data_IF_130944983120
#
_entry.id   IF_130944983120
#
_cell.length_a   1.000
_cell.length_b   1.000
_cell.length_c   1.000
_cell.angle_alpha   90.00
_cell.angle_beta   90.00
_cell.angle_gamma   90.00
#
_symmetry.space_group_name_H-M   'P 1'
#
loop_
_entity.id
_entity.type
_entity.pdbx_description
1 polymer ?
#
# COMPACT_ATOMS: atom_id res chain seq x y z
N UNK A 1 -33.72 100.12 2.01
CA UNK A 1 -32.68 101.14 1.56
C UNK A 1 -33.57 101.96 0.40
N UNK A 2 -34.89 102.29 0.77
CA UNK A 2 -35.33 103.99 1.57
C UNK A 2 -34.11 105.05 1.13
N UNK A 3 -33.71 105.42 0.27
CA UNK A 3 -33.44 106.77 -0.15
C UNK A 3 -33.62 107.73 0.44
N UNK A 4 -33.19 108.30 1.67
CA UNK A 4 -33.46 109.76 2.81
C UNK A 4 -33.61 110.53 1.90
N UNK A 5 -34.98 110.80 1.22
CA UNK A 5 -35.24 112.35 0.82
C UNK A 5 -35.10 113.23 2.12
N UNK A 6 -34.32 114.25 2.04
CA UNK A 6 -34.33 115.25 3.05
C UNK A 6 -33.13 116.52 2.72
N UNK A 7 -33.67 117.65 1.99
CA UNK A 7 -33.11 118.75 2.08
C UNK A 7 -31.57 119.44 1.98
N UNK A 8 -31.80 120.15 0.65
CA UNK A 8 -31.91 121.00 0.72
C UNK A 8 -30.55 122.11 1.21
N UNK A 9 -30.65 123.30 0.02
CA UNK A 9 -29.95 124.66 0.17
C UNK A 9 -28.84 124.23 1.78
N UNK A 10 -27.64 124.11 1.70
CA UNK A 10 -26.79 123.52 3.10
C UNK A 10 -25.77 125.14 2.93
N UNK A 11 -26.52 126.01 2.88
CA UNK A 11 -25.71 127.61 2.96
C UNK A 11 -26.44 127.97 3.97
N UNK A 12 -26.00 128.17 5.38
CA UNK A 12 -26.93 128.61 6.49
C UNK A 12 -26.95 130.47 6.27
N UNK A 13 -28.05 130.71 6.63
CA UNK A 13 -29.32 132.20 6.11
C UNK A 13 -27.72 133.17 6.58
N UNK A 14 -27.70 134.27 5.83
CA UNK A 14 -26.63 135.47 6.71
C UNK A 14 -27.23 136.14 8.06
N UNK A 15 -28.12 135.51 8.70
CA UNK A 15 -28.52 135.93 9.96
C UNK A 15 -28.35 134.80 10.58
N UNK A 16 -27.66 133.13 10.05
CA UNK A 16 -28.08 132.53 11.10
C UNK A 16 -26.77 132.16 11.19
N UNK A 17 -25.72 132.62 11.02
CA UNK A 17 -24.12 132.37 10.81
C UNK A 17 -23.53 133.13 12.05
N UNK A 18 -23.73 134.35 12.53
CA UNK A 18 -23.63 134.42 14.02
C UNK A 18 -23.64 133.85 15.07
N UNK A 19 -24.99 133.54 15.09
CA UNK A 19 -25.50 132.09 16.33
C UNK A 19 -24.96 131.04 16.74
N UNK A 20 -24.57 130.16 14.76
CA UNK A 20 -23.94 129.28 14.97
C UNK A 20 -22.38 129.32 15.10
N UNK A 21 -21.76 130.36 14.95
CA UNK A 21 -20.80 130.71 15.55
C UNK A 21 -20.37 130.76 16.79
N UNK A 22 -21.09 131.25 17.44
CA UNK A 22 -21.24 132.12 18.59
C UNK A 22 -21.17 130.32 18.92
N UNK A 23 -22.18 129.55 19.33
CA UNK A 23 -22.25 128.35 19.76
C UNK A 23 -21.06 127.35 19.20
N UNK A 24 -20.74 127.34 18.05
CA UNK A 24 -19.57 126.66 18.03
C UNK A 24 -18.19 127.19 18.56
N UNK A 25 -18.04 128.72 18.88
CA UNK A 25 -16.84 129.34 19.79
C UNK A 25 -17.15 128.62 21.14
N UNK A 26 -18.35 128.30 21.94
CA UNK A 26 -18.79 128.05 22.94
C UNK A 26 -18.41 126.88 22.84
N UNK A 27 -18.75 125.45 21.66
CA UNK A 27 -18.00 124.14 21.61
C UNK A 27 -16.76 124.18 21.65
N UNK A 28 -16.18 125.05 21.05
CA UNK A 28 -14.66 125.05 20.93
C UNK A 28 -14.07 125.12 22.18
N UNK A 29 -14.25 126.20 23.30
CA UNK A 29 -14.24 126.74 24.56
C UNK A 29 -13.94 125.13 25.19
N UNK A 30 -15.45 124.63 25.27
CA UNK A 30 -16.06 123.65 26.04
C UNK A 30 -14.92 122.20 25.86
N UNK A 31 -14.28 122.15 24.66
CA UNK A 31 -13.79 121.08 24.20
C UNK A 31 -12.31 121.21 24.24
N UNK A 32 -12.06 123.03 24.54
CA UNK A 32 -10.48 123.15 25.03
C UNK A 32 -10.41 123.05 26.35
N UNK A 33 -11.27 123.16 26.93
CA UNK A 33 -11.59 123.29 28.53
C UNK A 33 -11.67 121.78 28.98
N UNK A 34 -12.05 120.61 28.46
CA UNK A 34 -12.24 119.17 28.37
C UNK A 34 -10.92 118.43 27.97
N UNK A 35 -9.98 119.24 26.75
CA UNK A 35 -8.58 118.74 26.40
C UNK A 35 -7.98 119.02 27.93
N UNK A 36 -8.18 120.46 28.43
CA UNK A 36 -7.46 120.91 29.59
C UNK A 36 -7.12 119.53 30.69
N UNK A 37 -8.20 119.35 30.87
CA UNK A 37 -8.62 118.08 31.43
C UNK A 37 -7.67 116.91 31.42
N UNK A 38 -7.91 116.47 30.39
CA UNK A 38 -7.55 115.34 29.95
C UNK A 38 -5.40 115.18 30.14
N UNK A 39 -5.05 114.44 30.95
CA UNK A 39 -3.96 114.02 31.45
C UNK A 39 -2.64 113.75 30.61
N UNK A 40 -2.05 114.78 29.72
CA UNK A 40 -1.05 114.33 29.05
C UNK A 40 -0.42 113.16 29.07
N UNK A 41 -0.60 111.89 28.24
CA UNK A 41 0.47 110.96 28.23
C UNK A 41 2.28 111.43 28.45
N UNK A 42 2.25 110.72 29.81
CA UNK A 42 3.52 110.43 30.43
C UNK A 42 4.52 109.43 29.56
N UNK A 43 4.86 109.53 28.60
CA UNK A 43 5.90 108.59 27.81
C UNK A 43 7.11 108.28 28.54
N UNK A 44 6.92 106.84 29.26
CA UNK A 44 7.63 106.19 29.65
C UNK A 44 8.21 104.65 29.08
N UNK A 45 9.15 105.28 27.76
CA UNK A 45 9.27 103.79 27.33
C UNK A 45 10.00 103.09 28.45
N UNK A 46 9.73 101.77 28.60
CA UNK A 46 10.03 100.63 27.77
C UNK A 46 9.93 99.34 28.09
N UNK A 47 10.38 98.49 26.52
CA UNK A 47 10.09 97.27 26.56
C UNK A 47 10.37 96.28 27.14
N UNK A 48 9.99 95.50 27.58
CA UNK A 48 10.63 94.07 27.98
C UNK A 48 9.26 92.80 27.31
N UNK A 49 9.97 92.43 26.25
CA UNK A 49 9.89 90.81 25.70
C UNK A 49 9.66 89.30 26.80
N UNK A 50 8.90 88.98 26.20
CA UNK A 50 8.02 87.81 26.89
C UNK A 50 8.47 86.60 26.44
N UNK A 51 9.46 85.59 26.24
CA UNK A 51 9.49 84.46 25.48
C UNK A 51 8.97 83.36 26.76
N UNK A 52 8.76 82.64 26.08
CA UNK A 52 8.42 81.57 26.67
C UNK A 52 8.83 80.43 27.17
N UNK A 53 7.54 80.34 29.04
CA UNK A 53 7.77 78.66 29.33
C UNK A 53 8.94 78.53 30.02
N UNK A 54 8.85 77.75 31.54
CA UNK A 54 7.98 77.04 31.28
C UNK A 54 7.50 77.16 33.70
N UNK A 55 6.57 76.35 33.63
CA UNK A 55 6.02 76.20 35.15
C UNK A 55 6.34 75.12 36.07
N UNK A 56 6.20 75.51 37.45
CA UNK A 56 6.06 75.15 38.59
C UNK A 56 5.54 75.84 39.59
N UNK A 57 4.54 75.50 40.00
CA UNK A 57 4.19 76.11 41.01
C UNK A 57 4.43 77.37 41.55
N UNK A 58 3.83 78.31 40.89
CA UNK A 58 3.71 79.91 41.54
C UNK A 58 2.41 80.90 40.51
N UNK A 59 1.50 80.02 40.10
CA UNK A 59 0.36 80.44 39.12
C UNK A 59 -0.18 81.38 39.44
N UNK A 60 -0.85 81.85 41.14
CA UNK A 60 -2.04 82.48 41.54
C UNK A 60 -1.73 83.86 41.58
N UNK A 61 -0.05 84.00 42.16
CA UNK A 61 0.41 84.95 42.61
C UNK A 61 0.74 85.46 41.06
N UNK A 62 1.29 85.09 39.90
CA UNK A 62 1.83 85.42 38.45
C UNK A 62 0.84 85.90 37.70
N UNK A 63 -0.08 85.35 37.83
CA UNK A 63 -1.39 85.16 36.97
C UNK A 63 -2.35 86.20 37.50
N UNK A 64 -2.23 87.14 38.90
CA UNK A 64 -2.97 88.20 39.22
C UNK A 64 -1.89 89.60 38.90
N UNK A 65 -0.93 89.60 39.07
CA UNK A 65 0.27 90.08 38.34
C UNK A 65 0.06 90.65 37.03
N UNK A 66 -0.25 89.85 35.95
CA UNK A 66 -0.49 89.71 34.48
C UNK A 66 -1.44 90.66 34.80
N UNK A 67 -2.27 89.81 34.93
CA UNK A 67 -4.34 90.69 34.98
C UNK A 67 -3.98 92.21 35.42
N UNK A 68 -3.10 92.89 36.08
CA UNK A 68 -2.88 93.78 36.59
C UNK A 68 -2.49 94.92 35.76
N UNK A 69 -1.46 93.94 34.93
CA UNK A 69 -0.51 94.61 33.93
C UNK A 69 -1.44 94.95 32.66
N UNK A 70 -1.87 93.27 32.14
CA UNK A 70 -3.07 94.10 31.45
C UNK A 70 -4.33 95.27 31.34
N UNK A 71 -4.43 95.37 32.63
CA UNK A 71 -5.49 96.24 33.00
C UNK A 71 -5.26 97.33 33.16
N UNK A 72 -3.85 97.81 33.62
CA UNK A 72 -3.35 98.83 33.57
C UNK A 72 -2.75 99.60 32.05
N UNK A 73 -2.15 98.49 31.62
CA UNK A 73 -2.06 98.54 29.95
C UNK A 73 -3.21 99.02 28.70
N UNK A 74 -4.40 99.04 29.19
CA UNK A 74 -5.76 98.86 28.70
C UNK A 74 -5.83 100.07 28.89
N UNK A 75 -6.35 100.60 30.29
CA UNK A 75 -6.36 102.05 30.93
C UNK A 75 -5.26 103.23 30.42
N UNK A 76 -4.08 102.73 30.02
CA UNK A 76 -2.90 103.65 29.49
C UNK A 76 -3.66 103.97 28.31
N UNK A 77 -4.02 102.92 27.04
CA UNK A 77 -4.50 102.89 25.96
C UNK A 77 -5.51 103.75 25.85
N UNK A 78 -6.51 103.11 26.76
CA UNK A 78 -7.89 104.30 26.61
C UNK A 78 -7.63 105.53 26.84
N UNK A 79 -6.99 105.99 27.82
CA UNK A 79 -6.55 107.59 27.76
C UNK A 79 -5.86 108.28 26.74
N UNK A 80 -5.07 107.53 26.23
CA UNK A 80 -4.15 107.78 24.98
C UNK A 80 -5.01 108.32 23.59
N UNK A 81 -6.00 107.12 23.17
CA UNK A 81 -7.37 107.20 22.27
C UNK A 81 -7.95 108.22 22.19
N UNK A 82 -8.41 108.86 24.09
CA UNK A 82 -9.38 109.68 24.49
C UNK A 82 -8.88 110.88 24.19
N UNK A 83 -7.14 111.61 24.27
CA UNK A 83 -6.15 112.54 24.26
C UNK A 83 -6.08 112.83 22.86
N UNK A 84 -5.92 111.82 21.84
CA UNK A 84 -6.35 112.13 20.11
C UNK A 84 -7.04 112.41 19.81
N UNK A 85 -8.33 111.68 20.03
CA UNK A 85 -9.98 111.80 20.07
C UNK A 85 -10.46 113.64 20.31
N UNK A 86 -9.83 113.63 21.19
CA UNK A 86 -10.09 115.34 21.66
C UNK A 86 -9.21 116.38 21.17
N UNK A 87 -8.06 116.06 20.25
CA UNK A 87 -7.06 116.84 19.57
C UNK A 87 -7.56 116.73 18.07
N UNK A 88 -7.97 115.72 17.89
CA UNK A 88 -8.69 115.66 16.53
C UNK A 88 -9.91 116.19 16.22
N UNK A 89 -11.18 116.00 16.84
CA UNK A 89 -11.91 117.37 17.56
C UNK A 89 -12.32 118.40 17.40
N UNK A 90 -11.01 119.27 18.30
CA UNK A 90 -10.93 120.61 18.75
C UNK A 90 -10.31 120.97 16.80
N UNK A 91 -9.36 119.79 15.95
CA UNK A 91 -9.24 120.90 14.88
C UNK A 91 -10.33 120.68 13.70
N UNK A 92 -11.01 119.03 13.84
CA UNK A 92 -12.75 119.18 12.99
C UNK A 92 -13.55 120.30 13.05
N UNK A 93 -13.46 121.31 14.59
CA UNK A 93 -14.28 122.36 14.92
C UNK A 93 -13.48 123.05 14.27
N UNK A 94 -12.38 123.45 14.74
CA UNK A 94 -11.66 124.68 13.70
C UNK A 94 -11.85 124.74 12.26
N UNK A 95 -11.85 123.99 11.75
CA UNK A 95 -12.06 123.92 10.27
C UNK A 95 -13.44 124.09 9.98
N UNK A 96 -14.38 123.57 10.88
CA UNK A 96 -15.63 123.73 10.57
C UNK A 96 -16.59 125.24 10.88
N UNK A 97 -15.52 125.73 11.77
CA UNK A 97 -15.30 127.58 11.78
C UNK A 97 -15.22 127.91 10.90
N UNK A 98 -14.03 127.61 10.12
CA UNK A 98 -13.88 128.49 9.02
C UNK A 98 -14.31 128.05 8.32
N UNK A 99 -14.94 127.03 7.77
CA UNK A 99 -16.00 126.87 6.32
C UNK A 99 -16.81 127.40 6.54
N UNK A 100 -17.80 128.08 7.74
CA UNK A 100 -18.68 128.30 7.94
C UNK A 100 -18.51 129.98 7.96
N UNK A 101 -17.64 130.49 8.01
CA UNK A 101 -17.07 131.72 8.14
C UNK A 101 -16.90 132.14 6.64
N UNK A 102 -16.49 131.37 6.00
CA UNK A 102 -15.88 131.90 4.74
C UNK A 102 -17.00 131.25 3.41
N UNK A 103 -17.90 130.00 3.38
CA UNK A 103 -18.65 129.50 2.45
C UNK A 103 -20.08 129.36 3.10
N UNK A 104 -20.22 129.40 4.27
CA UNK A 104 -21.17 129.18 5.22
C UNK A 104 -21.68 127.58 4.85
N UNK A 105 -20.99 126.77 4.99
CA UNK A 105 -21.67 125.47 4.28
C UNK A 105 -20.76 124.51 5.63
N UNK A 106 -20.89 123.14 5.71
CA UNK A 106 -20.97 122.21 6.74
C UNK A 106 -20.24 120.92 5.88
N UNK A 107 -19.75 121.08 4.82
CA UNK A 107 -19.25 119.90 4.27
C UNK A 107 -17.83 118.92 4.79
N UNK A 108 -16.91 119.84 5.39
CA UNK A 108 -15.93 119.30 6.15
C UNK A 108 -16.59 118.60 7.01
N UNK A 109 -17.81 118.59 8.07
CA UNK A 109 -18.41 117.78 9.05
C UNK A 109 -18.90 116.50 8.21
N UNK A 110 -19.76 116.88 7.59
CA UNK A 110 -20.20 116.16 6.58
C UNK A 110 -19.19 114.63 5.28
N UNK A 111 -17.79 114.87 5.33
CA UNK A 111 -17.31 114.34 4.75
C UNK A 111 -16.52 113.17 5.66
N UNK A 112 -16.00 113.91 6.99
CA UNK A 112 -15.55 113.51 8.21
C UNK A 112 -16.23 112.35 8.63
N UNK A 113 -18.16 112.41 8.65
CA UNK A 113 -19.15 111.60 9.29
C UNK A 113 -19.10 110.77 8.34
N UNK A 114 -19.00 111.16 7.04
CA UNK A 114 -18.86 109.96 5.85
C UNK A 114 -17.80 109.03 5.77
N UNK A 115 -16.35 109.68 6.39
CA UNK A 115 -15.27 108.86 6.52
C UNK A 115 -15.65 107.64 7.52
N UNK A 116 -16.00 108.38 9.24
CA UNK A 116 -16.15 107.50 9.86
C UNK A 116 -17.67 106.60 10.13
N UNK A 117 -18.38 106.65 8.81
CA UNK A 117 -19.74 105.63 8.64
C UNK A 117 -19.01 104.93 7.43
N UNK A 118 -18.40 105.08 6.81
CA UNK A 118 -17.23 104.33 6.04
C UNK A 118 -16.70 103.38 6.87
N UNK A 119 -15.60 103.79 7.71
CA UNK A 119 -14.93 103.01 8.69
C UNK A 119 -15.67 102.24 9.12
N UNK A 120 -16.57 102.91 10.34
CA UNK A 120 -17.45 101.61 11.02
C UNK A 120 -18.06 100.59 10.29
N UNK A 121 -18.59 100.65 8.89
CA UNK A 121 -19.14 99.84 7.90
C UNK A 121 -18.16 98.53 7.60
N UNK A 122 -16.68 98.82 7.34
CA UNK A 122 -15.90 98.03 7.22
C UNK A 122 -15.29 97.38 8.57
N UNK A 123 -15.01 98.31 10.05
CA UNK A 123 -15.34 97.44 10.72
C UNK A 123 -16.10 96.07 11.08
N UNK A 124 -17.82 96.79 10.60
CA UNK A 124 -18.67 95.93 10.88
C UNK A 124 -18.70 94.97 9.91
N UNK A 125 -17.89 95.21 9.17
CA UNK A 125 -17.88 94.02 8.04
C UNK A 125 -16.66 93.05 8.47
N UNK A 126 -15.86 93.19 8.57
CA UNK A 126 -14.49 92.43 9.53
C UNK A 126 -15.10 91.89 10.30
N UNK A 127 -15.96 92.54 11.30
CA UNK A 127 -16.70 91.56 12.48
C UNK A 127 -17.20 90.38 12.27
N UNK A 128 -17.94 90.63 11.17
CA UNK A 128 -19.22 89.34 10.96
C UNK A 128 -18.40 88.23 10.06
N UNK A 129 -17.49 88.96 9.48
CA UNK A 129 -16.41 87.93 9.43
C UNK A 129 -15.08 87.04 9.85
N UNK A 130 -14.87 87.78 10.92
CA UNK A 130 -14.67 86.97 11.60
C UNK A 130 -15.54 86.46 12.84
N UNK A 131 -16.47 86.39 12.69
CA UNK A 131 -17.40 85.55 13.55
C UNK A 131 -17.52 84.81 12.93
N UNK A 132 -17.61 84.46 11.28
CA UNK A 132 -18.01 83.34 10.28
C UNK A 132 -17.12 82.86 10.59
N UNK A 133 -15.24 82.89 10.44
CA UNK A 133 -14.31 82.32 10.42
C UNK A 133 -14.17 82.01 11.84
N UNK A 134 -14.49 82.14 12.75
CA UNK A 134 -14.74 81.64 14.25
C UNK A 134 -15.96 80.37 13.76
N UNK A 135 -16.63 80.53 13.87
CA UNK A 135 -17.92 79.48 13.88
C UNK A 135 -17.37 78.07 12.39
N UNK A 136 -16.80 78.51 11.68
CA UNK A 136 -16.47 77.52 10.50
C UNK A 136 -14.74 76.64 11.28
N UNK A 137 -14.27 77.38 12.20
CA UNK A 137 -13.29 77.12 12.72
C UNK A 137 -13.60 76.65 13.86
N UNK A 138 -14.68 76.76 14.70
CA UNK A 138 -15.58 75.60 15.60
C UNK A 138 -15.58 74.36 15.09
N UNK A 139 -16.71 74.70 13.82
CA UNK A 139 -16.95 73.22 13.37
C UNK A 139 -16.23 72.64 12.98
N UNK A 140 -15.25 73.06 12.24
CA UNK A 140 -14.20 72.33 11.93
C UNK A 140 -13.39 71.50 12.85
N UNK A 141 -13.52 72.12 13.82
CA UNK A 141 -12.60 71.13 15.37
C UNK A 141 -13.31 70.43 15.31
N UNK A 142 -14.84 70.45 15.96
CA UNK A 142 -15.52 69.87 16.16
C UNK A 142 -15.84 68.41 15.39
N UNK A 143 -15.54 68.56 13.79
CA UNK A 143 -15.44 67.04 12.87
C UNK A 143 -14.44 66.44 12.89
N UNK A 144 -12.85 67.34 13.38
CA UNK A 144 -12.12 67.11 13.68
C UNK A 144 -12.02 65.98 14.69
N UNK A 145 -12.69 66.38 16.22
CA UNK A 145 -12.56 65.38 17.28
C UNK A 145 -13.78 64.54 16.74
N UNK A 146 -14.84 64.63 16.54
CA UNK A 146 -16.04 62.84 15.68
C UNK A 146 -14.82 61.96 15.19
N UNK A 147 -14.30 62.70 14.42
CA UNK A 147 -13.71 61.94 13.06
C UNK A 147 -12.49 61.18 14.22
N UNK A 148 -11.86 61.94 14.85
CA UNK A 148 -10.39 60.99 15.65
C UNK A 148 -11.01 60.05 16.33
N UNK A 149 -12.29 60.26 17.24
CA UNK A 149 -12.92 59.37 18.03
C UNK A 149 -13.33 58.27 16.85
N UNK A 150 -14.14 58.54 15.85
CA UNK A 150 -14.60 57.53 15.09
C UNK A 150 -13.40 56.76 14.38
N UNK A 151 -12.19 57.08 14.22
CA UNK A 151 -11.15 56.52 13.87
C UNK A 151 -10.42 55.94 14.66
N UNK A 152 -10.13 56.41 16.17
CA UNK A 152 -9.90 55.09 17.43
C UNK A 152 -11.47 54.08 17.52
N UNK A 153 -12.01 54.43 17.23
CA UNK A 153 -13.31 52.90 17.48
C UNK A 153 -12.63 52.20 16.47
N UNK A 154 -12.88 52.23 14.97
CA UNK A 154 -12.14 51.64 14.11
C UNK A 154 -11.06 51.30 14.12
N UNK A 155 -10.02 51.53 14.46
CA UNK A 155 -9.13 50.65 15.24
C UNK A 155 -8.84 50.01 15.89
N UNK A 156 -9.84 50.04 16.94
CA UNK A 156 -10.15 49.10 17.98
C UNK A 156 -10.73 47.90 17.48
N UNK A 157 -11.84 48.42 16.76
CA UNK A 157 -12.34 47.24 16.36
C UNK A 157 -11.38 45.96 15.33
N UNK A 158 -11.06 46.74 14.69
CA UNK A 158 -9.83 45.90 13.91
C UNK A 158 -9.11 45.19 14.34
N UNK A 159 -8.50 46.04 15.49
CA UNK A 159 -7.48 45.15 16.60
C UNK A 159 -8.34 44.11 17.38
N UNK A 160 -9.37 44.38 17.23
CA UNK A 160 -10.17 42.92 18.21
C UNK A 160 -10.43 41.77 17.17
N UNK A 161 -11.16 42.22 15.84
CA UNK A 161 -11.38 41.06 14.85
C UNK A 161 -9.56 40.57 14.27
N UNK A 162 -8.90 41.54 14.49
CA UNK A 162 -7.72 40.52 14.14
C UNK A 162 -7.02 39.54 15.49
N UNK A 163 -7.15 39.84 16.44
CA UNK A 163 -7.23 39.21 17.63
C UNK A 163 -7.93 37.93 18.24
N UNK A 164 -9.28 38.12 17.22
CA UNK A 164 -10.47 36.80 17.44
C UNK A 164 -9.54 35.93 16.52
N UNK A 165 -9.17 36.69 14.74
CA UNK A 165 -8.79 35.54 13.89
C UNK A 165 -7.45 34.55 14.33
N UNK A 166 -6.69 35.66 15.13
CA UNK A 166 -5.14 35.34 15.60
C UNK A 166 -5.68 34.35 16.70
N UNK A 167 -6.14 33.89 17.65
CA UNK A 167 -6.57 33.12 18.49
C UNK A 167 -7.36 32.00 17.82
N UNK A 168 -8.31 31.82 16.21
CA UNK A 168 -8.51 31.17 15.75
C UNK A 168 -7.84 30.31 15.22
N UNK A 169 -6.66 30.93 14.72
CA UNK A 169 -5.82 30.79 13.89
C UNK A 169 -5.19 29.35 14.86
N UNK A 170 -4.75 30.30 15.79
CA UNK A 170 -3.91 29.77 17.31
C UNK A 170 -4.83 27.60 17.18
N UNK A 171 -6.05 27.97 17.21
CA UNK A 171 -6.77 27.10 17.76
C UNK A 171 -6.96 26.12 16.88
N UNK A 172 -6.82 26.35 15.72
CA UNK A 172 -7.16 25.41 14.02
C UNK A 172 -5.25 24.63 14.40
N UNK A 173 -4.33 25.38 14.52
CA UNK A 173 -2.78 24.76 14.39
C UNK A 173 -2.96 23.86 15.85
N UNK A 174 -3.65 23.66 17.14
CA UNK A 174 -3.42 22.97 17.84
C UNK A 174 -4.28 21.92 17.52
N UNK A 175 -5.19 22.11 17.14
CA UNK A 175 -6.16 21.49 16.03
C UNK A 175 -5.30 20.28 15.26
N UNK A 176 -4.61 20.70 14.01
CA UNK A 176 -3.96 19.97 13.31
C UNK A 176 -2.83 19.39 13.76
N UNK A 177 -2.13 19.53 14.66
CA UNK A 177 -1.44 19.31 15.25
C UNK A 177 -1.51 18.12 15.98
N UNK A 178 -2.47 18.12 16.80
CA UNK A 178 -3.74 16.72 17.90
C UNK A 178 -3.64 15.88 16.87
N UNK A 179 -4.67 16.01 15.83
CA UNK A 179 -4.90 15.26 14.58
C UNK A 179 -3.88 14.53 14.02
N UNK A 180 -2.43 15.58 13.48
CA UNK A 180 -1.52 14.56 12.74
C UNK A 180 -0.95 13.81 13.96
N UNK A 181 -0.34 13.82 15.65
CA UNK A 181 0.30 13.28 16.13
C UNK A 181 -1.16 11.85 16.25
N UNK A 182 -2.23 11.96 16.17
CA UNK A 182 -2.96 10.85 16.25
C UNK A 182 -3.08 9.96 15.24
N UNK A 183 -3.10 10.66 13.71
CA UNK A 183 -2.62 9.95 12.88
C UNK A 183 -1.74 9.09 13.14
N UNK A 184 -0.22 9.94 13.26
CA UNK A 184 1.36 8.98 12.97
C UNK A 184 1.15 7.94 13.97
N UNK A 185 0.83 7.90 15.44
CA UNK A 185 0.27 6.75 16.12
C UNK A 185 -0.59 5.55 15.94
N UNK A 186 -1.75 6.18 15.49
CA UNK A 186 -2.73 5.22 14.62
C UNK A 186 -2.06 4.66 13.33
N UNK A 187 -1.39 5.29 12.64
CA UNK A 187 -0.68 4.28 11.50
C UNK A 187 0.22 3.46 11.70
N UNK A 188 1.14 4.26 12.95
CA UNK A 188 2.12 3.36 13.68
C UNK A 188 1.45 2.29 14.24
N UNK A 189 0.84 1.84 15.18
CA UNK A 189 0.22 0.61 16.30
C UNK A 189 -0.71 -0.05 14.79
N UNK A 190 -1.34 0.63 13.69
CA UNK A 190 -1.48 -0.30 12.26
C UNK A 190 -0.57 -1.08 11.66
N UNK A 191 0.42 0.09 11.53
CA UNK A 191 1.86 -1.51 11.34
C UNK A 191 2.53 -2.47 11.57
N UNK A 192 2.56 -1.82 12.89
CA UNK A 192 2.65 -3.38 14.31
C UNK A 192 2.50 -4.45 14.08
N UNK A 193 0.51 -3.69 13.92
CA UNK A 193 -0.08 -5.55 13.82
C UNK A 193 -0.04 -5.89 12.87
N UNK A 194 0.11 -5.44 11.69
CA UNK A 194 -0.28 -6.01 10.25
C UNK A 194 1.20 -6.95 10.30
N UNK A 195 2.25 -6.30 10.75
CA UNK A 195 3.64 -7.08 11.16
C UNK A 195 3.78 -8.20 12.21
N UNK A 196 2.53 -8.58 12.65
CA UNK A 196 2.49 -9.41 13.75
C UNK A 196 1.95 -9.89 13.13
N UNK A 197 0.87 -9.56 12.82
CA UNK A 197 -0.15 -11.08 11.80
C UNK A 197 0.64 -11.50 10.62
N UNK A 198 1.51 -10.95 9.89
CA UNK A 198 2.25 -11.75 9.37
C UNK A 198 3.17 -12.53 9.81
N UNK A 199 4.25 -12.31 10.74
CA UNK A 199 5.20 -12.70 11.55
C UNK A 199 4.27 -14.33 12.38
N UNK A 200 3.37 -13.99 12.80
CA UNK A 200 2.37 -15.06 13.44
C UNK A 200 2.36 -16.00 12.09
N UNK A 201 1.65 -15.67 10.72
CA UNK A 201 1.22 -16.55 9.57
C UNK A 201 2.65 -17.23 9.08
N UNK A 202 3.73 -16.24 9.05
CA UNK A 202 5.14 -16.95 8.51
C UNK A 202 5.67 -17.79 9.21
N UNK A 203 4.97 -17.92 11.04
CA UNK A 203 5.76 -18.96 11.96
C UNK A 203 4.89 -20.13 12.22
N UNK A 204 3.43 -20.05 11.89
CA UNK A 204 2.83 -21.13 11.09
C UNK A 204 3.29 -21.79 10.14
N UNK A 205 3.49 -20.66 9.13
CA UNK A 205 4.01 -21.94 7.94
C UNK A 205 5.14 -22.97 7.85
N UNK A 206 6.42 -21.95 8.55
CA UNK A 206 7.50 -22.86 9.02
C UNK A 206 7.18 -23.78 9.29
N UNK A 207 6.17 -23.95 10.74
CA UNK A 207 6.05 -25.16 11.41
C UNK A 207 5.38 -26.11 10.55
N UNK A 208 4.00 -26.03 9.99
CA UNK A 208 3.84 -26.66 8.50
C UNK A 208 4.75 -27.50 7.69
N UNK A 209 5.98 -26.31 7.16
CA UNK A 209 6.90 -26.80 6.26
C UNK A 209 7.77 -27.70 7.52
N UNK A 210 8.63 -27.47 8.30
CA UNK A 210 9.23 -28.40 9.33
C UNK A 210 8.03 -29.82 9.56
N UNK A 211 6.92 -29.45 9.76
CA UNK A 211 6.35 -31.46 9.86
C UNK A 211 6.04 -32.03 8.50
N UNK A 212 6.07 -31.20 7.67
CA UNK A 212 6.20 -32.00 6.07
C UNK A 212 8.09 -31.95 5.52
N UNK A 213 8.73 -31.91 6.50
CA UNK A 213 10.21 -32.07 5.73
C UNK A 213 10.36 -33.12 6.85
N UNK A 214 9.93 -33.34 8.48
CA UNK A 214 9.91 -34.58 9.33
C UNK A 214 9.42 -35.63 8.79
N UNK A 215 8.25 -35.16 7.88
CA UNK A 215 7.41 -36.49 6.86
C UNK A 215 8.02 -37.31 6.02
N UNK A 216 8.56 -36.09 4.75
CA UNK A 216 9.40 -36.81 4.22
C UNK A 216 10.71 -37.51 4.74
N UNK A 217 11.82 -36.74 5.17
CA UNK A 217 12.55 -37.88 5.90
C UNK A 217 12.39 -39.36 6.60
N UNK A 218 11.53 -39.09 7.09
CA UNK A 218 11.03 -40.50 7.97
C UNK A 218 10.13 -41.15 6.89
N UNK A 219 9.44 -40.87 5.58
CA UNK A 219 9.48 -41.80 4.73
C UNK A 219 10.46 -42.50 3.75
N UNK A 220 11.29 -41.27 3.67
CA UNK A 220 12.63 -41.72 3.08
C UNK A 220 13.57 -43.34 3.77
N UNK A 221 13.43 -42.99 4.85
CA UNK A 221 14.38 -43.49 5.87
C UNK A 221 13.00 -44.86 5.84
N UNK A 222 11.90 -45.21 6.28
CA UNK A 222 11.42 -46.11 6.09
C UNK A 222 11.39 -46.55 4.34
N UNK A 223 11.62 -46.57 3.45
CA UNK A 223 11.81 -46.44 1.74
C UNK A 223 12.74 -47.37 1.83
N UNK A 224 13.95 -46.95 2.40
CA UNK A 224 15.42 -47.20 2.31
C UNK A 224 15.10 -48.74 2.94
N UNK A 225 15.17 -49.18 4.14
CA UNK A 225 14.89 -50.29 4.55
C UNK A 225 13.73 -50.97 4.05
N UNK A 226 12.70 -51.03 3.64
CA UNK A 226 11.68 -51.47 3.29
C UNK A 226 12.73 -51.92 1.35
N UNK A 227 13.44 -51.32 0.84
CA UNK A 227 14.01 -51.81 -0.16
C UNK A 227 15.34 -52.73 -0.35
N UNK A 228 15.69 -52.13 1.05
CA UNK A 228 17.16 -53.29 1.35
C UNK A 228 16.53 -54.52 1.96
N UNK A 229 15.54 -54.10 2.86
CA UNK A 229 14.41 -55.49 3.12
C UNK A 229 14.20 -56.63 1.75
N UNK A 230 13.52 -56.08 0.30
CA UNK A 230 13.09 -56.72 -0.28
C UNK A 230 14.45 -57.07 -1.04
N UNK A 231 15.49 -57.01 -1.48
CA UNK A 231 16.81 -56.70 -1.97
C UNK A 231 17.29 -57.95 -1.17
N UNK A 232 17.20 -58.14 0.25
CA UNK A 232 17.62 -58.99 0.86
C UNK A 232 17.32 -60.54 0.43
N UNK A 233 15.64 -60.03 0.78
CA UNK A 233 14.65 -61.21 0.08
C UNK A 233 14.53 -61.83 -1.04
N UNK A 234 14.51 -60.77 -1.67
CA UNK A 234 15.02 -61.27 -3.54
C UNK A 234 15.89 -62.20 -3.47
N UNK A 235 17.20 -61.74 -2.72
CA UNK A 235 18.81 -62.31 -3.04
C UNK A 235 18.49 -63.64 -2.81
N UNK A 236 17.97 -63.94 -1.03
CA UNK A 236 17.39 -64.91 -0.45
C UNK A 236 16.41 -65.99 -1.75
N UNK A 237 15.90 -66.03 -2.06
CA UNK A 237 14.77 -66.72 -3.15
C UNK A 237 15.66 -66.52 -4.21
N UNK A 238 16.34 -66.38 -5.16
CA UNK A 238 16.78 -66.58 -6.31
C UNK A 238 17.95 -67.43 -5.80
N UNK A 239 18.54 -67.35 -4.70
CA UNK A 239 19.86 -68.35 -4.03
C UNK A 239 19.18 -69.38 -3.75
N UNK A 240 17.79 -69.78 -3.44
CA UNK A 240 16.98 -70.95 -2.94
C UNK A 240 16.38 -71.85 -4.17
N UNK A 241 16.21 -70.26 -4.88
CA UNK A 241 15.83 -71.42 -6.67
C UNK A 241 17.28 -71.85 -7.41
N UNK A 242 18.53 -71.42 -7.43
CA UNK A 242 19.76 -71.49 -7.83
C UNK A 242 19.88 -72.90 -6.99
N UNK A 243 19.69 -73.34 -5.95
CA UNK A 243 19.79 -74.46 -4.93
C UNK A 243 19.16 -75.56 -5.50
N UNK A 244 17.76 -75.61 -5.76
CA UNK A 244 16.80 -76.26 -6.55
C UNK A 244 16.91 -76.66 -8.11
N UNK A 245 17.38 -75.54 -8.66
CA UNK A 245 17.88 -76.02 -10.01
C UNK A 245 18.76 -76.86 -10.25
N UNK A 246 19.69 -76.78 -9.43
CA UNK A 246 21.23 -77.80 -8.96
C UNK A 246 20.79 -78.80 -8.52
N UNK A 247 20.15 -78.96 -7.70
CA UNK A 247 19.10 -80.27 -7.09
C UNK A 247 18.54 -80.59 -8.73
N UNK A 248 17.96 -80.47 -8.79
CA UNK A 248 17.22 -80.77 -10.16
C UNK A 248 18.29 -81.62 -11.12
N UNK A 249 19.06 -80.76 -11.62
CA UNK A 249 19.36 -81.10 -12.53
C UNK A 249 20.78 -82.21 -12.06
N UNK A 250 20.78 -82.48 -11.13
CA UNK A 250 21.86 -83.36 -10.29
C UNK A 250 21.11 -84.76 -10.19
N UNK A 251 19.65 -84.81 -9.68
CA UNK A 251 18.50 -85.44 -9.57
C UNK A 251 18.33 -86.19 -11.27
N UNK A 252 18.36 -85.28 -12.48
CA UNK A 252 18.06 -85.57 -13.56
C UNK A 252 18.72 -85.86 -13.82
N UNK A 253 20.42 -85.78 -14.32
CA UNK A 253 21.53 -86.73 -14.51
C UNK A 253 21.37 -87.66 -13.78
N UNK A 254 21.44 -88.22 -12.83
CA UNK A 254 21.36 -89.43 -11.88
C UNK A 254 20.81 -90.22 -12.36
N UNK A 255 19.01 -90.22 -12.92
CA UNK A 255 17.77 -90.92 -12.97
C UNK A 255 18.16 -91.08 -14.69
N UNK A 256 18.38 -90.44 -15.77
CA UNK A 256 19.36 -90.31 -17.02
C UNK A 256 20.54 -91.56 -17.01
N UNK A 257 21.11 -91.36 -15.92
CA UNK A 257 22.34 -92.52 -15.93
C UNK A 257 21.91 -94.10 -15.31
N UNK A 258 20.72 -94.14 -14.95
CA UNK A 258 20.00 -95.56 -14.31
C UNK A 258 19.23 -95.95 -15.55
N UNK A 259 18.59 -94.90 -16.45
CA UNK A 259 17.77 -95.37 -17.18
C UNK A 259 18.87 -96.06 -18.56
N UNK A 260 19.93 -95.34 -18.62
CA UNK A 260 20.87 -95.81 -19.59
C UNK A 260 21.58 -96.70 -19.15
N UNK A 261 21.53 -97.31 -18.40
CA UNK A 261 22.30 -98.55 -17.34
C UNK A 261 20.94 -99.22 -17.56
N UNK A 262 19.87 -99.31 -17.14
CA UNK A 262 18.61 -100.33 -17.10
C UNK A 262 18.34 -100.74 -18.90
N UNK A 263 18.56 -99.75 -19.61
CA UNK A 263 18.28 -100.17 -21.05
C UNK A 263 19.87 -101.15 -21.37
N UNK A 264 20.64 -101.10 -20.94
CA UNK A 264 22.06 -101.98 -21.42
C UNK A 264 21.64 -102.85 -21.09
N UNK A 265 21.53 -103.38 -19.52
CA UNK A 265 21.13 -104.04 -18.90
C UNK A 265 20.00 -105.54 -19.57
N UNK A 266 18.60 -104.45 -20.10
CA UNK A 266 17.81 -104.92 -20.45
C UNK A 266 18.12 -105.65 -22.52
N UNK A 267 18.86 -104.86 -22.46
CA UNK A 267 19.31 -105.16 -24.34
C UNK A 267 20.63 -106.32 -24.52
N UNK A 268 21.31 -106.63 -23.24
CA UNK A 268 22.15 -107.73 -22.72
C UNK A 268 21.47 -109.22 -22.17
N UNK A 269 20.12 -108.98 -21.56
CA UNK A 269 19.71 -109.64 -21.40
C UNK A 269 18.85 -110.51 -22.53
N UNK A 270 18.01 -109.29 -23.73
CA UNK A 270 17.50 -109.64 -24.47
C UNK A 270 18.58 -110.80 -25.59
N UNK A 271 19.94 -110.13 -25.46
CA UNK A 271 20.73 -110.90 -26.43
C UNK A 271 21.06 -112.19 -25.90
N UNK A 272 21.31 -112.33 -24.51
CA UNK A 272 21.04 -113.85 -23.43
C UNK A 272 20.28 -114.56 -23.84
N UNK A 273 19.31 -114.22 -23.85
CA UNK A 273 17.88 -114.84 -24.60
C UNK A 273 17.47 -115.01 -25.80
N UNK A 274 18.12 -114.49 -27.06
CA UNK A 274 18.53 -114.73 -28.20
C UNK A 274 19.37 -116.22 -28.68
N UNK A 275 20.44 -115.42 -27.48
CA UNK A 275 21.55 -116.70 -27.61
C UNK A 275 20.96 -118.55 -27.49
N UNK A 276 20.51 -118.40 -26.42
CA UNK A 276 19.54 -119.60 -25.32
C UNK A 276 18.91 -119.89 -26.63
N UNK A 277 17.90 -119.36 -26.96
CA UNK A 277 16.83 -119.95 -28.16
C UNK A 277 17.03 -120.48 -29.30
N UNK A 278 18.51 -119.37 -29.59
CA UNK A 278 19.32 -120.02 -31.08
C UNK A 278 19.60 -121.57 -30.30
N UNK A 279 20.28 -121.33 -29.43
CA UNK A 279 20.94 -123.09 -28.77
C UNK A 279 19.76 -123.85 -28.75
N UNK A 280 18.47 -123.75 -27.99
CA UNK A 280 17.55 -124.52 -27.97
C UNK A 280 16.74 -124.75 -28.86
N UNK A 281 16.95 -124.29 -30.17
CA UNK A 281 16.36 -124.62 -31.53
C UNK A 281 17.24 -125.67 -31.87
N UNK A 282 18.71 -125.24 -32.05
CA UNK A 282 19.81 -126.11 -32.58
C UNK A 282 19.88 -127.39 -31.90
N UNK A 283 19.34 -127.60 -30.20
CA UNK A 283 19.27 -128.63 -29.82
C UNK A 283 18.28 -129.62 -30.06
N UNK A 284 17.13 -129.00 -29.94
CA UNK A 284 15.70 -129.39 -30.42
C UNK A 284 16.17 -129.83 -32.23
N UNK A 285 16.13 -129.20 -32.84
CA UNK A 285 16.96 -130.26 -34.56
C UNK A 285 17.72 -131.05 -34.24
N UNK A 286 18.93 -131.21 -33.13
CA UNK A 286 19.76 -132.38 -32.88
C UNK A 286 18.82 -133.28 -32.49
N UNK A 287 17.69 -133.55 -31.51
CA UNK A 287 17.33 -134.40 -31.24
C UNK A 287 16.11 -135.18 -32.31
N UNK A 288 15.74 -134.21 -32.86
CA UNK A 288 14.43 -134.29 -34.02
C UNK A 288 15.06 -135.34 -34.70
N UNK A 289 16.44 -134.88 -35.43
CA UNK A 289 17.00 -135.93 -36.38
C UNK A 289 17.45 -137.01 -35.38
N UNK A 290 18.19 -137.39 -34.74
CA UNK A 290 18.25 -138.47 -33.78
C UNK A 290 17.17 -139.32 -33.88
N UNK A 291 16.01 -138.81 -32.92
CA UNK A 291 14.69 -139.41 -33.19
C UNK A 291 14.72 -140.00 -34.79
N UNK A 292 14.62 -139.43 -35.49
CA UNK A 292 14.25 -139.87 -36.92
C UNK A 292 15.02 -140.76 -37.49
N UNK A 293 16.68 -140.77 -36.86
CA UNK A 293 17.39 -141.85 -37.45
C UNK A 293 17.49 -142.78 -36.62
N UNK A 294 16.58 -143.05 -35.46
CA UNK A 294 16.21 -144.26 -34.86
C UNK A 294 15.31 -144.75 -35.19
N UNK A 295 14.44 -144.28 -35.31
CA UNK A 295 13.33 -144.89 -35.98
C UNK A 295 13.30 -144.83 -37.52
N UNK A 296 14.39 -144.50 -38.42
CA UNK A 296 14.47 -145.57 -39.18
C UNK A 296 15.25 -146.38 -39.08
N UNK A 297 16.25 -146.44 -38.11
CA UNK A 297 16.57 -147.73 -38.06
C UNK A 297 15.59 -149.25 -37.52
N UNK A 298 15.07 -148.42 -36.39
CA UNK A 298 14.55 -149.51 -35.89
C UNK A 298 13.30 -149.97 -37.41
N UNK A 299 12.73 -149.41 -38.45
CA UNK A 299 12.02 -149.72 -39.70
C UNK A 299 12.91 -150.53 -40.59
N UNK A 300 14.05 -150.27 -40.22
CA UNK A 300 14.97 -150.92 -41.57
C UNK A 300 15.24 -152.58 -40.18
N UNK A 301 15.59 -152.50 -38.98
CA UNK A 301 15.48 -153.93 -38.57
C UNK A 301 14.43 -154.77 -38.49
N UNK A 302 13.16 -153.80 -38.35
CA UNK A 302 11.88 -154.69 -38.44
C UNK A 302 11.29 -155.22 -39.87
N UNK A 303 12.19 -154.63 -41.01
CA UNK A 303 12.03 -155.01 -42.33
C UNK A 303 12.71 -156.20 -42.36
N UNK A 304 14.09 -155.82 -42.10
CA UNK A 304 15.23 -157.43 -42.05
C UNK A 304 14.35 -158.33 -41.14
N UNK A 305 13.99 -157.91 -40.57
CA UNK A 305 13.40 -159.33 -39.47
C UNK A 305 11.94 -159.96 -40.18
N UNK A 306 11.44 -159.05 -40.92
CA UNK A 306 10.35 -159.18 -42.04
C UNK A 306 10.81 -160.28 -42.99
N UNK A 307 11.85 -159.87 -43.55
CA UNK A 307 12.35 -160.11 -44.98
C UNK A 307 12.95 -161.55 -44.09
N UNK A 308 14.15 -162.05 -42.81
CA UNK A 308 14.22 -163.13 -42.43
C UNK A 308 13.43 -163.56 -42.52
N UNK A 309 11.98 -163.30 -41.73
CA UNK A 309 10.74 -164.76 -41.31
C UNK A 309 9.75 -164.80 -42.67
N UNK A 310 9.65 -163.84 -43.96
CA UNK A 310 9.74 -164.65 -45.23
C UNK A 310 10.78 -165.56 -45.75
N UNK A 311 11.81 -165.19 -46.20
CA UNK A 311 13.07 -165.70 -46.26
C UNK A 311 12.99 -167.43 -45.21
N UNK A 312 12.84 -168.00 -44.16
CA UNK A 312 12.63 -168.80 -43.14
C UNK A 312 11.23 -169.21 -43.72
N UNK A 313 10.25 -168.75 -43.78
CA UNK A 313 8.71 -169.23 -44.69
C UNK A 313 9.05 -169.79 -45.85
N UNK A 314 9.94 -169.07 -46.68
CA UNK A 314 9.88 -169.94 -48.26
C UNK A 314 10.61 -171.52 -47.99
N UNK A 315 11.66 -170.58 -47.20
CA UNK A 315 12.87 -172.23 -47.23
C UNK A 315 12.45 -173.12 -46.62
N UNK A 316 10.90 -173.28 -45.65
CA UNK A 316 10.40 -174.32 -44.93
C UNK A 316 9.16 -174.82 -45.98
N UNK A 317 8.66 -173.87 -46.74
CA UNK A 317 7.55 -174.50 -48.04
C UNK A 317 8.83 -175.02 -49.00
N UNK A 318 9.65 -174.62 -49.30
CA UNK A 318 10.68 -175.27 -50.04
C UNK A 318 11.08 -177.08 -49.28
N UNK A 319 11.59 -176.76 -48.78
CA UNK A 319 11.90 -177.90 -47.89
C UNK A 319 10.63 -179.00 -47.66
N UNK A 320 9.44 -178.09 -47.31
CA UNK A 320 8.35 -179.18 -47.97
C UNK A 320 8.04 -179.96 -49.04
N UNK A 321 8.32 -178.78 -50.21
CA UNK A 321 7.77 -179.32 -51.40
C UNK A 321 8.96 -180.11 -51.69
N UNK A 322 10.19 -180.10 -51.37
CA UNK A 322 11.54 -181.17 -51.69
C UNK A 322 11.29 -182.69 -51.23
N UNK A 323 10.06 -182.70 -49.84
CA UNK A 323 9.43 -183.85 -49.58
C UNK A 323 8.95 -184.24 -50.07
N UNK A 324 7.62 -183.56 -50.58
CA UNK A 324 6.12 -184.04 -50.95
C UNK A 324 6.54 -184.09 -52.55
N UNK A 325 7.39 -183.96 -53.36
CA UNK A 325 7.72 -183.31 -54.70
C UNK A 325 9.20 -184.72 -54.72
N UNK A 326 9.22 -185.49 -53.55
CA UNK A 326 10.08 -186.59 -53.43
C UNK A 326 11.62 -186.45 -54.32
N UNK A 327 11.98 -184.89 -54.36
CA UNK A 327 13.05 -184.21 -55.03
C UNK A 327 14.16 -184.00 -53.90
N UNK A 328 15.55 -184.67 -54.47
CA UNK A 328 16.81 -184.53 -53.37
C UNK A 328 17.07 -186.42 -52.74
N UNK A 329 17.16 -185.90 -51.45
CA UNK A 329 17.39 -187.08 -50.68
C UNK A 329 16.31 -187.67 -50.81
N UNK A 330 15.16 -187.42 -50.58
CA UNK A 330 13.73 -188.04 -50.67
C UNK A 330 13.04 -189.06 -51.27
N UNK A 331 14.10 -189.63 -52.30
CA UNK A 331 13.82 -190.35 -53.66
C UNK A 331 14.24 -192.06 -53.30
N UNK A 332 13.23 -192.46 -53.32
CA UNK A 332 13.20 -194.27 -52.62
C UNK A 332 14.11 -194.99 -53.97
N UNK A 333 14.78 -195.59 -53.66
CA UNK A 333 15.44 -197.03 -54.31
C UNK A 333 15.01 -198.26 -53.53
N UNK A 334 14.59 -198.84 -54.74
CA UNK A 334 14.23 -200.20 -54.13
C UNK A 334 15.56 -201.59 -53.60
N UNK A 335 14.74 -202.54 -53.24
CA UNK A 335 15.88 -203.88 -53.37
C UNK A 335 14.87 -204.86 -52.29
N UNK A 336 14.51 -206.19 -53.02
CA UNK A 336 13.90 -207.72 -52.73
C UNK A 336 14.53 -208.56 -51.40
N UNK A 337 12.74 -209.26 -51.10
CA UNK A 337 13.13 -210.23 -50.26
C UNK A 337 12.63 -211.28 -51.15
N UNK A 338 12.90 -213.17 -51.33
CA UNK A 338 12.49 -214.27 -52.35
C UNK A 338 12.48 -215.74 -51.29
N UNK A 339 11.29 -216.25 -51.48
CA UNK A 339 11.15 -217.54 -51.19
C UNK A 339 9.50 -217.82 -50.22
N UNK A 340 9.16 -218.92 -50.36
CA UNK A 340 9.16 -220.13 -50.84
C UNK A 340 8.21 -221.16 -51.49
N UNK A 341 7.67 -221.44 -52.99
CA UNK A 341 7.21 -223.38 -53.27
C UNK A 341 6.33 -223.56 -52.33
N UNK A 342 4.79 -224.31 -53.34
CA UNK A 342 5.21 -225.50 -53.76
C UNK A 342 3.59 -226.07 -54.29
N UNK A 343 3.76 -226.69 -55.32
CA UNK A 343 2.65 -227.26 -56.14
C UNK A 343 1.77 -228.45 -56.26
N UNK A 344 0.84 -228.66 -56.00
CA UNK A 344 0.10 -228.54 -57.31
C UNK A 344 -1.77 -228.88 -57.05
N UNK A 345 -2.57 -228.41 -57.60
CA UNK A 345 -4.18 -228.85 -58.77
C UNK A 345 -4.31 -227.64 -59.73
#
# INVERSE_FOLDING_TARGET
MATLAANGSSRFSPAERPAILAALEEFTNALAIYHSTLRKPTEHDNDILVDCLPLDTDHLKAFAEKIMKIQDANERATDKKAYQNSLYMMRIMEDLKEEIREQGTFEVLSKEIEKIVTREKEVEALLKEEKEVRRTAAELRKIIAERKVANEQEKRRILNELSEEQCSMEKLKLIANTVLEYVMEWEKAKCEQNSLRCDMEIEKLKEILNNWRVREKNKDRVHAELTKFLIQDTASLERKTKEWEERYDREKETYEKEIRQLRIETETRRKQLDELKEEHRRNQEFIDTYLAEKEALKKEKELQECIRKSAIKIQAWWRGVMVRRKLGPYRPMEKKKKRQVKTKK
#
